data_IF_864802815266
#
_entry.id   IF_864802815266
#
_cell.length_a   1.000
_cell.length_b   1.000
_cell.length_c   1.000
_cell.angle_alpha   90.00
_cell.angle_beta   90.00
_cell.angle_gamma   90.00
#
_symmetry.space_group_name_H-M   'P 1'
#
loop_
_entity.id
_entity.type
_entity.pdbx_description
1 polymer ?
#
# COMPACT_ATOMS: atom_id res chain seq x y z
N UNK A 1 -27.55 -20.77 0.59
CA UNK A 1 -27.98 -20.28 -1.00
C UNK A 1 -27.21 -19.09 -0.38
N UNK A 2 -27.00 -17.86 0.40
CA UNK A 2 -26.48 -16.87 0.61
C UNK A 2 -24.64 -16.99 -0.18
N UNK A 3 -24.39 -18.41 0.45
CA UNK A 3 -22.74 -18.70 0.19
C UNK A 3 -22.77 -19.00 -1.13
N UNK A 4 -23.75 -19.44 -1.84
CA UNK A 4 -23.83 -19.64 -2.85
C UNK A 4 -23.78 -18.78 -4.49
N UNK A 5 -24.49 -18.14 -3.98
CA UNK A 5 -24.29 -16.32 -4.12
C UNK A 5 -22.93 -15.31 -4.73
N UNK A 6 -22.41 -15.45 -3.19
CA UNK A 6 -21.16 -14.92 -3.29
C UNK A 6 -20.51 -15.96 -4.08
N UNK A 7 -20.27 -16.90 -4.19
CA UNK A 7 -19.12 -17.94 -5.33
C UNK A 7 -19.49 -17.51 -6.41
N UNK A 8 -20.62 -16.92 -7.22
CA UNK A 8 -20.70 -16.85 -8.39
C UNK A 8 -20.44 -15.15 -8.34
N UNK A 9 -19.92 -14.16 -7.82
CA UNK A 9 -19.30 -12.80 -8.28
C UNK A 9 -20.76 -11.96 -8.26
N UNK A 10 -21.93 -12.47 -8.15
CA UNK A 10 -23.22 -11.75 -8.31
C UNK A 10 -23.25 -10.83 -6.59
N UNK A 11 -22.22 -10.80 -5.63
CA UNK A 11 -22.69 -10.00 -4.35
C UNK A 11 -22.00 -8.92 -4.67
N UNK A 12 -22.67 -7.70 -5.27
CA UNK A 12 -22.73 -6.01 -4.92
C UNK A 12 -22.63 -6.55 -3.46
N UNK A 13 -22.03 -6.41 -2.33
CA UNK A 13 -21.79 -6.30 -1.41
C UNK A 13 -22.19 -4.41 -0.88
N UNK A 14 -23.75 -4.46 -1.53
CA UNK A 14 -24.14 -2.80 -1.54
C UNK A 14 -24.16 -2.52 0.66
N UNK A 15 -23.07 -2.25 0.70
CA UNK A 15 -22.80 -1.93 1.98
C UNK A 15 -23.48 -0.28 1.88
N UNK A 16 -24.12 0.01 2.87
CA UNK A 16 -24.18 1.82 2.94
C UNK A 16 -22.87 2.36 3.20
N UNK A 17 -22.17 2.74 2.88
CA UNK A 17 -21.10 3.19 1.99
C UNK A 17 -20.16 2.80 3.13
N UNK A 18 -19.39 1.78 3.56
CA UNK A 18 -18.72 1.59 4.96
C UNK A 18 -17.58 2.64 5.05
N UNK A 19 -17.17 2.73 6.10
CA UNK A 19 -15.54 3.07 6.28
C UNK A 19 -15.01 2.22 5.81
N UNK A 20 -13.66 3.09 4.77
CA UNK A 20 -12.50 2.03 4.08
C UNK A 20 -12.33 0.53 4.99
N UNK A 21 -11.89 0.64 5.95
CA UNK A 21 -11.46 -0.17 7.06
C UNK A 21 -12.08 -1.24 7.21
N UNK A 22 -13.60 -0.78 7.45
CA UNK A 22 -14.70 -1.86 7.75
C UNK A 22 -14.95 -2.78 6.35
N UNK A 23 -14.47 -2.30 5.55
CA UNK A 23 -15.27 -2.84 3.99
C UNK A 23 -13.95 -3.60 3.83
N UNK A 24 -12.22 -3.32 3.97
CA UNK A 24 -11.56 -4.40 4.43
C UNK A 24 -11.97 -5.40 4.80
N UNK A 25 -12.12 -5.07 6.25
CA UNK A 25 -11.93 -6.07 7.22
C UNK A 25 -13.43 -7.15 6.60
N UNK A 26 -14.11 -6.61 5.81
CA UNK A 26 -15.37 -7.72 5.49
C UNK A 26 -14.88 -8.70 4.42
N UNK A 27 -13.96 -7.66 3.53
CA UNK A 27 -13.06 -8.78 2.40
C UNK A 27 -12.52 -10.18 2.73
N UNK A 28 -11.29 -9.44 4.17
CA UNK A 28 -10.77 -10.39 4.57
C UNK A 28 -11.59 -11.47 5.47
N UNK A 29 -12.40 -11.30 5.73
CA UNK A 29 -13.61 -12.19 6.46
C UNK A 29 -13.99 -13.31 5.40
N UNK A 30 -14.34 -12.68 4.00
CA UNK A 30 -14.73 -13.42 3.22
C UNK A 30 -14.10 -14.03 2.78
N UNK A 31 -12.46 -13.79 2.55
CA UNK A 31 -11.42 -14.82 2.06
C UNK A 31 -11.24 -16.10 3.68
N UNK A 32 -11.42 -15.47 4.60
CA UNK A 32 -10.89 -16.63 5.65
C UNK A 32 -12.10 -17.62 5.27
N UNK A 33 -13.44 -17.26 5.53
CA UNK A 33 -14.30 -17.84 5.48
C UNK A 33 -14.73 -18.95 3.97
N UNK A 34 -13.81 -18.73 3.10
CA UNK A 34 -13.87 -19.03 1.75
C UNK A 34 -12.84 -20.31 1.59
N UNK A 35 -11.77 -20.12 2.63
CA UNK A 35 -10.62 -21.02 2.74
C UNK A 35 -11.30 -22.09 3.94
N UNK A 36 -11.82 -21.35 4.73
CA UNK A 36 -12.11 -22.38 5.70
C UNK A 36 -12.94 -23.56 5.34
N UNK A 37 -13.94 -23.30 4.49
CA UNK A 37 -15.03 -23.77 3.71
C UNK A 37 -14.35 -24.71 2.32
N UNK A 38 -13.32 -24.23 2.17
CA UNK A 38 -12.63 -24.82 0.96
C UNK A 38 -12.99 -25.10 -0.51
N UNK A 39 -13.87 -23.61 -0.32
CA UNK A 39 -14.22 -23.16 -1.96
C UNK A 39 -13.09 -22.90 -2.93
N UNK A 40 -13.48 -23.31 -3.94
CA UNK A 40 -12.66 -23.62 -4.75
C UNK A 40 -13.12 -22.22 -6.23
N UNK A 41 -12.15 -22.00 -7.07
CA UNK A 41 -12.84 -20.90 -7.98
C UNK A 41 -12.04 -19.93 -8.04
N UNK A 42 -12.14 -18.67 -8.87
CA UNK A 42 -11.46 -17.52 -8.94
C UNK A 42 -12.26 -16.38 -7.68
N UNK A 43 -11.25 -15.70 -7.04
CA UNK A 43 -12.10 -14.52 -6.07
C UNK A 43 -11.58 -13.14 -6.70
N UNK A 44 -11.36 -12.93 -7.94
CA UNK A 44 -10.61 -11.51 -8.55
C UNK A 44 -12.03 -10.93 -8.55
N UNK A 45 -13.21 -10.78 -8.52
CA UNK A 45 -14.11 -9.91 -8.28
C UNK A 45 -13.70 -9.09 -6.56
N UNK A 46 -13.67 -9.95 -5.99
CA UNK A 46 -13.32 -9.83 -4.58
C UNK A 46 -12.30 -8.87 -4.23
N UNK A 47 -10.83 -9.43 -4.89
CA UNK A 47 -9.91 -8.81 -5.07
C UNK A 47 -9.84 -7.47 -5.15
N UNK A 48 -10.55 -7.17 -6.47
CA UNK A 48 -10.58 -6.20 -7.54
C UNK A 48 -11.11 -4.96 -6.45
N UNK A 49 -12.56 -5.50 -5.76
CA UNK A 49 -13.15 -4.89 -4.41
C UNK A 49 -12.42 -4.56 -3.44
N UNK A 50 -11.49 -5.44 -3.25
CA UNK A 50 -10.45 -5.37 -2.23
C UNK A 50 -9.31 -4.20 -2.08
N UNK A 51 -8.34 -4.30 -3.43
CA UNK A 51 -7.84 -3.38 -4.01
C UNK A 51 -8.36 -2.07 -4.19
N UNK A 52 -9.54 -1.58 -4.51
CA UNK A 52 -10.02 -0.12 -5.09
C UNK A 52 -10.40 0.36 -3.76
N UNK A 53 -10.80 -0.47 -2.62
CA UNK A 53 -10.69 -0.20 -0.80
C UNK A 53 -9.37 0.50 -0.54
N UNK A 54 -8.66 -0.57 -0.69
CA UNK A 54 -7.25 -0.32 -0.18
C UNK A 54 -6.77 0.69 -0.90
N UNK A 55 -6.80 0.86 -2.06
CA UNK A 55 -6.72 2.38 -2.76
C UNK A 55 -6.98 3.72 -2.31
N UNK A 56 -8.06 3.38 -1.76
CA UNK A 56 -8.99 4.73 -0.90
C UNK A 56 -8.45 4.83 -0.19
N UNK A 57 -8.13 3.86 0.78
CA UNK A 57 -7.77 4.12 2.23
C UNK A 57 -6.30 4.77 2.47
N UNK A 58 -5.77 4.23 1.17
CA UNK A 58 -4.42 5.13 1.28
C UNK A 58 -4.29 6.25 0.94
N UNK A 59 -5.26 6.56 -0.21
CA UNK A 59 -5.20 7.98 -0.17
C UNK A 59 -5.91 8.85 1.15
N UNK A 60 -6.65 8.83 1.73
CA UNK A 60 -7.64 9.48 3.09
C UNK A 60 -6.07 9.20 4.43
N UNK A 61 -5.97 8.38 4.53
CA UNK A 61 -4.79 7.81 5.73
C UNK A 61 -3.50 8.47 6.11
N UNK A 62 -3.34 8.86 4.14
CA UNK A 62 -1.66 9.58 3.99
C UNK A 62 -1.71 10.87 3.55
N UNK A 63 -2.85 11.47 3.97
CA UNK A 63 -3.34 12.95 3.86
C UNK A 63 -3.00 13.92 4.66
N UNK A 64 -3.42 13.24 5.60
CA UNK A 64 -3.11 14.36 6.85
C UNK A 64 -1.70 14.90 7.76
N UNK A 65 -0.49 14.51 6.97
CA UNK A 65 0.54 14.37 7.58
C UNK A 65 1.64 15.47 7.08
N UNK A 66 1.23 16.38 6.70
CA UNK A 66 2.63 17.35 7.04
C UNK A 66 2.33 18.59 7.13
N UNK A 67 0.98 18.77 8.32
CA UNK A 67 1.15 19.84 9.29
C UNK A 67 0.87 20.08 9.68
N UNK A 68 0.58 18.51 10.94
CA UNK A 68 0.62 18.63 12.44
C UNK A 68 2.11 18.09 13.27
N UNK A 69 2.68 18.83 13.44
CA UNK A 69 4.33 18.42 14.22
C UNK A 69 3.85 17.69 16.00
N UNK A 70 2.96 16.54 15.43
CA UNK A 70 2.65 15.83 17.01
C UNK A 70 3.16 14.93 16.95
N UNK A 71 4.61 14.58 17.40
CA UNK A 71 5.74 13.18 17.64
C UNK A 71 4.80 12.12 18.25
N UNK A 72 3.41 12.02 18.46
CA UNK A 72 2.41 11.04 18.91
C UNK A 72 1.36 10.59 17.81
N UNK A 73 1.20 10.90 16.46
CA UNK A 73 0.67 10.05 15.19
C UNK A 73 1.68 8.86 15.06
N UNK A 74 0.74 8.13 15.27
CA UNK A 74 1.34 6.28 14.78
C UNK A 74 1.09 6.55 13.33
N UNK A 75 2.23 5.75 12.34
CA UNK A 75 2.50 5.94 10.51
C UNK A 75 1.61 4.94 10.50
N UNK A 76 1.08 3.83 11.40
CA UNK A 76 0.15 2.70 11.03
C UNK A 76 -0.82 3.06 11.79
N UNK A 77 -2.22 3.22 11.34
CA UNK A 77 -3.52 3.00 12.26
C UNK A 77 -3.51 1.77 13.21
N UNK A 78 -3.92 2.17 14.55
CA UNK A 78 -4.44 0.54 14.95
C UNK A 78 -5.20 -0.22 14.38
N UNK A 79 -6.43 0.50 13.74
CA UNK A 79 -7.25 -0.57 12.78
C UNK A 79 -6.97 -1.08 11.84
N UNK A 80 -5.84 -0.93 10.95
CA UNK A 80 -5.36 -1.44 9.79
C UNK A 80 -4.37 -2.46 10.66
N UNK A 81 -3.65 -2.32 11.59
CA UNK A 81 -2.80 -2.94 12.66
C UNK A 81 -3.33 -4.38 12.82
N UNK A 82 -4.75 -4.41 13.23
CA UNK A 82 -5.73 -5.13 14.07
C UNK A 82 -5.71 -6.03 12.84
N UNK A 83 -6.50 -5.45 11.53
CA UNK A 83 -6.81 -6.38 10.46
C UNK A 83 -5.39 -6.93 9.89
N UNK A 84 -4.36 -6.29 10.00
CA UNK A 84 -2.98 -7.17 9.48
C UNK A 84 -2.92 -8.27 10.40
N UNK A 85 -3.15 -8.40 12.04
CA UNK A 85 -3.05 -9.37 12.76
C UNK A 85 -3.74 -10.47 12.42
N UNK A 86 -5.17 -9.87 12.21
CA UNK A 86 -6.06 -11.34 12.06
C UNK A 86 -5.90 -12.13 10.58
N UNK A 87 -5.47 -11.50 9.73
CA UNK A 87 -4.97 -11.75 7.81
C UNK A 87 -4.25 -12.79 8.08
N UNK A 88 -2.61 -12.23 8.96
CA UNK A 88 -1.61 -13.19 8.61
C UNK A 88 -2.04 -14.72 9.87
N UNK A 89 -2.09 -14.10 11.09
CA UNK A 89 -2.84 -15.67 11.73
C UNK A 89 -3.59 -16.35 11.34
N UNK A 90 -4.52 -16.27 10.26
CA UNK A 90 -5.49 -17.29 9.41
C UNK A 90 -4.59 -17.24 8.04
N UNK A 91 -4.52 -18.87 7.36
CA UNK A 91 -4.39 -19.37 6.35
C UNK A 91 -4.62 -18.98 5.07
N UNK A 92 -5.07 -17.18 5.14
CA UNK A 92 -5.20 -16.61 3.90
C UNK A 92 -4.45 -16.76 2.67
N UNK A 93 -5.37 -16.56 1.61
CA UNK A 93 -4.25 -16.78 0.24
C UNK A 93 -3.22 -15.61 0.72
N UNK A 94 -1.78 -16.19 -0.76
CA UNK A 94 -0.68 -15.31 -0.52
C UNK A 94 -0.77 -13.99 -1.31
N UNK A 95 -1.92 -14.25 -2.13
CA UNK A 95 -2.00 -12.85 -3.01
C UNK A 95 -2.87 -11.88 -2.30
N UNK A 96 -4.25 -12.25 -1.54
CA UNK A 96 -4.11 -11.48 0.04
C UNK A 96 -3.49 -10.78 0.40
N UNK A 97 -2.68 -11.58 0.73
CA UNK A 97 -1.70 -10.71 2.24
C UNK A 97 -0.92 -10.12 1.38
N UNK A 98 -0.05 -10.18 0.33
CA UNK A 98 0.39 -9.07 -0.58
C UNK A 98 -0.05 -7.89 -0.52
N UNK A 99 -1.75 -7.88 -1.20
CA UNK A 99 -2.57 -6.78 -1.36
C UNK A 99 -2.75 -6.21 -0.07
N UNK A 100 -2.68 -6.73 1.37
CA UNK A 100 -2.96 -5.75 2.63
C UNK A 100 -1.87 -5.51 2.69
N UNK A 101 -0.43 -6.00 2.59
CA UNK A 101 0.86 -5.59 2.74
C UNK A 101 1.55 -3.97 1.83
N UNK A 102 0.54 -4.47 0.35
CA UNK A 102 0.74 -3.13 0.05
C UNK A 102 0.34 -1.42 0.49
N UNK A 103 -0.49 -1.44 1.40
CA UNK A 103 -0.69 -0.13 2.28
C UNK A 103 0.60 -0.17 2.84
N UNK A 104 1.43 -0.80 3.32
CA UNK A 104 2.84 -0.64 4.20
C UNK A 104 3.70 0.31 2.82
N UNK A 105 3.71 0.37 1.62
CA UNK A 105 4.48 0.23 0.25
C UNK A 105 4.99 2.12 1.12
N UNK A 106 3.90 2.85 0.88
CA UNK A 106 4.23 4.48 0.95
C UNK A 106 4.56 4.64 1.73
N UNK A 107 4.31 4.29 3.33
CA UNK A 107 5.01 4.64 4.62
C UNK A 107 6.25 4.20 4.41
N UNK A 108 6.52 2.73 4.10
CA UNK A 108 7.75 2.14 4.49
C UNK A 108 8.96 2.65 3.65
N UNK A 109 8.56 2.96 2.39
CA UNK A 109 9.78 3.72 1.59
C UNK A 109 9.95 4.97 1.81
N UNK A 110 8.97 5.79 2.20
CA UNK A 110 9.18 7.17 3.16
C UNK A 110 10.31 7.05 3.71
N UNK A 111 10.14 5.95 4.41
CA UNK A 111 10.99 5.35 5.90
C UNK A 111 12.45 5.30 5.15
N UNK A 112 12.28 4.17 4.43
CA UNK A 112 13.65 3.88 4.01
C UNK A 112 14.51 5.00 2.88
N UNK A 113 14.14 5.73 2.32
CA UNK A 113 14.30 6.71 1.59
C UNK A 113 14.83 8.40 1.69
N UNK A 114 13.85 8.32 2.90
CA UNK A 114 14.22 9.73 3.74
C UNK A 114 15.46 9.40 5.03
N UNK A 115 16.36 10.10 4.63
CA UNK A 115 17.64 10.15 6.02
C UNK A 115 17.24 10.88 7.62
N UNK A 116 15.98 11.24 7.68
CA UNK A 116 16.03 12.25 8.10
C UNK A 116 14.83 12.03 9.50
N UNK A 117 14.40 10.60 9.61
CA UNK A 117 13.94 9.57 9.47
C UNK A 117 14.39 8.95 11.56
N UNK A 118 13.83 10.08 12.08
CA UNK A 118 13.33 9.61 13.69
C UNK A 118 13.73 8.04 14.05
N UNK A 119 14.49 7.99 15.12
CA UNK A 119 14.29 6.73 15.59
C UNK A 119 13.33 5.69 16.10
N UNK A 120 12.16 6.66 16.73
CA UNK A 120 10.74 6.11 16.18
C UNK A 120 10.38 5.56 15.26
N UNK A 121 10.40 6.27 14.40
CA UNK A 121 9.43 5.48 13.18
C UNK A 121 10.08 4.48 12.58
N UNK A 122 11.54 3.89 12.77
CA UNK A 122 12.13 2.64 12.45
C UNK A 122 11.57 1.29 13.45
N UNK A 123 11.20 1.73 14.83
CA UNK A 123 11.00 1.07 15.66
C UNK A 123 9.51 0.57 15.70
N UNK A 124 8.64 1.21 15.29
CA UNK A 124 6.93 1.21 14.85
C UNK A 124 7.04 -0.32 13.59
N UNK A 125 8.07 0.13 12.60
CA UNK A 125 7.79 -1.08 11.47
C UNK A 125 8.31 -2.22 12.20
N UNK A 126 9.57 -1.63 13.17
CA UNK A 126 10.10 -3.08 13.33
C UNK A 126 9.58 -3.92 14.18
N UNK A 127 8.83 -3.10 15.17
CA UNK A 127 7.63 -3.67 16.02
C UNK A 127 6.46 -5.14 15.49
N UNK A 128 6.06 -4.03 14.12
CA UNK A 128 5.12 -4.80 13.04
C UNK A 128 5.45 -6.14 12.73
N UNK A 129 6.69 -6.11 12.33
CA UNK A 129 7.13 -7.24 11.66
C UNK A 129 7.65 -8.05 12.51
N UNK A 130 7.83 -8.08 13.79
CA UNK A 130 8.16 -8.85 15.16
C UNK A 130 6.76 -9.46 15.28
N UNK A 131 5.45 -8.55 15.27
CA UNK A 131 4.10 -9.31 15.83
C UNK A 131 3.25 -9.55 15.06
N UNK A 132 3.92 -9.69 13.52
CA UNK A 132 3.40 -10.08 12.08
C UNK A 132 4.33 -11.21 11.49
N UNK A 133 4.28 -12.02 11.57
CA UNK A 133 4.96 -13.29 11.27
C UNK A 133 4.82 -13.14 9.34
N UNK A 134 5.78 -12.97 8.52
CA UNK A 134 5.98 -12.83 7.15
C UNK A 134 5.53 -11.81 6.19
N UNK A 135 4.82 -10.67 7.34
CA UNK A 135 4.48 -9.30 6.63
C UNK A 135 5.76 -8.36 6.08
N UNK A 136 7.09 -8.50 7.01
CA UNK A 136 8.00 -8.17 6.53
C UNK A 136 8.96 -8.62 5.05
N UNK A 137 8.46 -9.57 4.66
CA UNK A 137 9.21 -10.33 2.77
C UNK A 137 8.09 -9.77 2.61
N UNK A 138 6.66 -9.66 2.44
CA UNK A 138 5.81 -9.37 1.66
C UNK A 138 5.73 -7.84 1.15
N UNK A 139 5.74 -7.21 2.48
CA UNK A 139 6.32 -5.68 2.36
C UNK A 139 7.73 -5.39 1.54
N UNK A 140 9.03 -5.97 2.01
CA UNK A 140 10.25 -6.22 1.06
C UNK A 140 9.79 -6.67 -0.57
N UNK A 141 9.01 -7.52 -0.33
CA UNK A 141 8.75 -7.90 -2.23
C UNK A 141 8.19 -6.97 -2.66
N UNK A 142 7.23 -6.06 -2.12
CA UNK A 142 6.41 -5.03 -3.05
C UNK A 142 7.62 -4.01 -3.22
N UNK A 143 8.09 -3.29 -2.41
CA UNK A 143 9.51 -2.42 -2.73
C UNK A 143 10.39 -3.09 -3.48
N UNK A 144 10.70 -4.27 -3.62
CA UNK A 144 11.78 -4.07 -4.49
C UNK A 144 11.10 -4.21 -6.06
N UNK A 145 9.75 -5.18 -5.98
CA UNK A 145 9.22 -5.06 -7.65
C UNK A 145 8.64 -3.79 -7.93
N UNK A 146 8.42 -2.64 -6.86
CA UNK A 146 8.35 -0.81 -6.94
C UNK A 146 9.49 -0.24 -7.80
N UNK A 147 10.93 -0.81 -7.16
CA UNK A 147 12.19 0.00 -7.46
C UNK A 147 12.30 0.42 -8.82
N UNK A 148 12.09 -0.96 -9.62
CA UNK A 148 12.25 -0.99 -10.84
C UNK A 148 11.47 -0.05 -11.74
N UNK A 149 10.67 0.79 -11.17
CA UNK A 149 9.68 1.80 -11.74
C UNK A 149 9.73 3.41 -11.27
N UNK A 150 10.92 3.29 -10.25
CA UNK A 150 11.48 4.39 -9.94
C UNK A 150 11.41 5.84 -10.68
N UNK A 151 10.59 6.77 -10.71
CA UNK A 151 10.72 7.92 -11.81
C UNK A 151 10.33 9.10 -10.87
N UNK A 152 10.88 10.29 -11.46
CA UNK A 152 11.02 11.92 -11.27
C UNK A 152 9.52 12.30 -11.46
N UNK A 153 8.74 13.29 -10.63
CA UNK A 153 7.58 13.40 -10.59
C UNK A 153 8.02 14.58 -11.52
N UNK A 154 6.96 15.57 -11.59
CA UNK A 154 6.71 17.10 -12.39
C UNK A 154 7.21 17.93 -11.44
N UNK A 155 8.52 18.74 -12.08
CA UNK A 155 9.22 20.05 -11.18
C UNK A 155 8.12 20.87 -10.81
N UNK A 156 8.60 21.70 -9.49
CA UNK A 156 7.80 22.35 -8.70
C UNK A 156 8.76 24.06 -9.27
N UNK A 157 8.03 24.61 -8.57
CA UNK A 157 8.60 25.81 -8.74
C UNK A 157 10.00 26.43 -8.74
N UNK A 158 10.69 25.99 -7.70
CA UNK A 158 11.90 26.34 -7.16
C UNK A 158 12.85 24.96 -8.02
N UNK A 159 12.17 24.11 -8.90
CA UNK A 159 13.40 23.32 -9.94
C UNK A 159 13.48 21.98 -9.13
N UNK A 160 12.42 21.69 -8.27
CA UNK A 160 12.73 20.10 -7.03
C UNK A 160 11.73 19.45 -7.61
N UNK A 161 12.37 18.07 -8.18
CA UNK A 161 11.33 17.22 -8.25
C UNK A 161 11.37 15.78 -7.04
N UNK A 162 10.15 15.55 -7.23
CA UNK A 162 9.82 14.13 -6.02
C UNK A 162 9.81 12.91 -6.51
N UNK A 163 10.78 11.72 -5.77
CA UNK A 163 10.91 10.80 -6.41
C UNK A 163 9.57 9.75 -6.23
N UNK A 164 8.79 9.15 -7.56
CA UNK A 164 7.73 8.30 -7.35
C UNK A 164 8.29 6.87 -7.53
N UNK A 165 7.01 6.35 -7.30
CA UNK A 165 7.10 4.57 -7.06
C UNK A 165 6.04 4.28 -7.22
N UNK A 166 5.56 3.13 -8.19
CA UNK A 166 4.54 2.35 -8.82
C UNK A 166 4.63 0.84 -7.84
N UNK A 167 3.36 1.24 -7.24
CA UNK A 167 3.00 -0.25 -6.62
C UNK A 167 1.81 -1.32 -7.69
N UNK A 168 2.80 -2.48 -7.96
CA UNK A 168 2.45 -3.66 -8.72
C UNK A 168 1.04 -4.27 -8.49
N UNK A 169 0.36 -3.80 -6.98
CA UNK A 169 -0.82 -4.10 -6.52
C UNK A 169 -2.15 -3.41 -6.44
N UNK A 170 -1.98 -2.36 -6.27
CA UNK A 170 -3.14 -1.35 -5.95
C UNK A 170 -2.98 -0.48 -7.53
N UNK A 171 -2.30 -0.32 -8.07
CA UNK A 171 -1.98 -0.33 -9.30
C UNK A 171 -1.59 1.40 -8.69
N UNK A 172 -1.25 1.95 -8.52
CA UNK A 172 -1.22 3.34 -8.00
C UNK A 172 -0.27 3.67 -7.58
N UNK A 173 0.41 4.97 -7.68
CA UNK A 173 1.54 5.81 -7.77
C UNK A 173 2.03 6.57 -6.78
N UNK A 174 2.78 5.98 -5.54
CA UNK A 174 3.19 6.79 -4.11
C UNK A 174 4.82 7.66 -4.28
N UNK A 175 4.10 9.20 -4.02
CA UNK A 175 5.44 9.54 -3.64
C UNK A 175 6.30 9.13 -2.25
N UNK A 176 7.66 8.69 -2.87
CA UNK A 176 8.84 8.29 -1.46
C UNK A 176 8.55 9.63 -0.58
N UNK A 177 8.69 10.59 -0.66
CA UNK A 177 9.13 11.75 0.19
C UNK A 177 10.81 12.52 -0.42
N UNK A 178 11.43 11.62 -0.98
CA UNK A 178 12.80 12.41 -1.60
C UNK A 178 12.56 13.24 -2.71
N UNK A 179 13.17 14.30 -2.36
CA UNK A 179 13.49 15.70 -2.89
C UNK A 179 14.59 15.49 -4.06
N UNK A 180 14.65 15.75 -5.24
CA UNK A 180 16.24 15.79 -5.40
C UNK A 180 15.51 17.15 -6.39
N UNK A 181 17.23 18.34 -6.84
CA UNK A 181 17.19 19.27 -7.40
C UNK A 181 17.57 18.35 -8.75
N UNK A 182 16.68 18.93 -9.46
CA UNK A 182 17.06 18.97 -10.81
C UNK A 182 17.98 20.02 -11.64
N UNK A 183 19.24 19.40 -11.95
CA UNK A 183 20.11 20.55 -12.08
C UNK A 183 19.51 20.86 -14.05
N UNK A 184 19.81 22.15 -14.11
CA UNK A 184 19.47 22.46 -15.84
C UNK A 184 20.24 21.46 -16.55
N UNK A 185 19.07 20.93 -17.16
CA UNK A 185 19.16 20.40 -18.47
C UNK A 185 20.21 21.01 -19.83
N UNK A 186 21.43 20.70 -19.76
CA UNK A 186 22.26 20.35 -20.44
C UNK A 186 21.46 19.80 -21.45
N UNK A 187 20.76 20.64 -22.61
CA UNK A 187 20.83 19.84 -23.84
C UNK A 187 21.88 20.00 -24.75
N UNK A 188 22.57 18.42 -25.28
CA UNK A 188 23.66 18.03 -26.46
C UNK A 188 23.26 18.44 -26.91
N UNK A 189 23.87 20.01 -27.68
CA UNK A 189 23.94 20.24 -29.36
C UNK A 189 24.04 19.14 -29.86
N UNK A 190 23.44 18.83 -30.64
CA UNK A 190 24.00 17.45 -31.91
C UNK A 190 24.90 18.48 -32.39
N UNK A 191 26.34 18.08 -31.98
CA UNK A 191 27.10 18.52 -33.07
C UNK A 191 26.81 17.91 -34.51
N UNK A 192 26.33 18.55 -35.20
CA UNK A 192 26.59 18.93 -36.77
C UNK A 192 27.97 19.03 -37.11
N UNK A 193 28.23 18.07 -38.07
CA UNK A 193 29.81 18.43 -38.42
C UNK A 193 29.33 19.27 -39.95
N UNK A 194 30.37 20.71 -39.45
CA UNK A 194 30.42 21.35 -40.71
C UNK A 194 31.59 21.95 -40.03
#
# INVERSE_FOLDING_TARGET
>A
MALQWMYTGNVVISLVKPKPFEAIRLYIQFFMIAKALKLKGSYSNVEKSLTAELATASEKEIDEDDKDKNEKSSIISTAFKEILKDAFAYTIEGRTRELLASFLLKPYVKHLLCSDTNATKTKEFKELFQEIEGLELDVLRLVGGSLSSLSMGKLDSDGYSRSTLWCPLTELRFDTGSMYKVGPFVKRAKSGDT
#
